data_IF_551238575637
#
_entry.id   IF_551238575637
#
_cell.length_a   1.000
_cell.length_b   1.000
_cell.length_c   1.000
_cell.angle_alpha   90.00
_cell.angle_beta   90.00
_cell.angle_gamma   90.00
#
_symmetry.space_group_name_H-M   'P 1'
#
loop_
_entity.id
_entity.type
_entity.pdbx_description
1 polymer ?
#
# COMPACT_ATOMS: atom_id res chain seq x y z
N UNK A 1 0.35 -16.60 -11.88
CA UNK A 1 -0.55 -15.26 -12.41
C UNK A 1 -0.60 -14.70 -11.12
N UNK A 2 -0.50 -12.99 -10.79
CA UNK A 2 -0.08 -12.65 -9.99
C UNK A 2 -1.48 -13.16 -8.98
N UNK A 3 -1.74 -13.23 -7.63
CA UNK A 3 -2.39 -13.85 -6.53
C UNK A 3 -3.03 -12.18 -5.78
N UNK A 4 -4.33 -11.36 -5.99
CA UNK A 4 -3.96 -10.25 -5.06
C UNK A 4 -5.16 -10.29 -4.15
N UNK A 5 -5.00 -10.07 -2.81
CA UNK A 5 -5.82 -9.94 -1.74
C UNK A 5 -6.18 -8.69 -0.95
N UNK A 6 -6.89 -8.29 -0.45
CA UNK A 6 -7.13 -7.11 0.61
C UNK A 6 -7.85 -7.84 1.79
N UNK A 7 -7.58 -7.70 3.43
CA UNK A 7 -8.44 -8.18 4.20
C UNK A 7 -9.09 -6.70 4.53
N UNK A 8 -9.98 -6.92 5.18
CA UNK A 8 -10.78 -6.45 6.04
C UNK A 8 -11.41 -6.66 7.45
N UNK A 9 -12.04 -5.54 8.07
CA UNK A 9 -11.93 -5.82 9.74
C UNK A 9 -12.84 -7.27 10.33
N UNK A 10 -13.47 -7.79 8.97
CA UNK A 10 -13.91 -9.03 9.72
C UNK A 10 -12.83 -10.07 9.63
N UNK A 11 -11.66 -10.09 9.16
CA UNK A 11 -10.43 -11.14 9.11
C UNK A 11 -10.06 -10.78 10.31
N UNK A 12 -9.74 -9.99 10.99
CA UNK A 12 -9.13 -9.54 11.83
C UNK A 12 -7.67 -8.40 11.65
N UNK A 13 -7.59 -7.56 12.74
CA UNK A 13 -6.56 -7.05 12.57
C UNK A 13 -5.02 -7.25 12.42
N UNK A 14 -4.26 -7.18 11.64
CA UNK A 14 -3.06 -7.39 11.01
C UNK A 14 -2.06 -6.02 11.83
N UNK A 15 -2.16 -5.49 12.68
CA UNK A 15 -1.20 -4.28 13.57
C UNK A 15 0.66 -5.35 13.89
N UNK A 16 0.97 -3.95 14.03
CA UNK A 16 2.28 -4.32 14.90
C UNK A 16 1.88 -5.05 16.12
N UNK A 17 2.39 -5.52 16.76
CA UNK A 17 2.70 -6.28 16.61
C UNK A 17 1.87 -7.58 16.54
N UNK A 18 2.19 -8.34 15.26
CA UNK A 18 1.36 -9.33 14.21
C UNK A 18 1.09 -10.86 15.19
N UNK A 19 -0.60 -10.18 15.57
CA UNK A 19 -1.31 -11.67 16.13
C UNK A 19 -0.95 -12.92 15.31
N UNK A 20 -0.17 -13.89 15.90
CA UNK A 20 0.40 -15.25 15.40
C UNK A 20 -0.64 -15.73 15.00
N UNK A 21 -2.10 -16.00 15.53
CA UNK A 21 -3.34 -16.73 14.69
C UNK A 21 -3.47 -16.18 13.63
N UNK A 22 -3.91 -14.82 13.61
CA UNK A 22 -4.24 -13.94 12.37
C UNK A 22 -3.66 -14.33 11.64
N UNK A 23 -1.84 -14.43 11.62
CA UNK A 23 -0.75 -14.69 10.53
C UNK A 23 -0.99 -15.59 9.92
N UNK A 24 -1.19 -17.17 11.07
CA UNK A 24 -1.63 -18.11 10.35
C UNK A 24 -2.85 -18.21 9.52
N UNK A 25 -3.83 -17.72 9.51
CA UNK A 25 -4.80 -17.64 9.11
C UNK A 25 -4.61 -16.90 7.65
N UNK A 26 -3.89 -16.04 7.61
CA UNK A 26 -3.54 -15.08 6.11
C UNK A 26 -2.65 -16.07 5.28
N UNK A 27 -1.83 -16.95 5.92
CA UNK A 27 -0.79 -17.67 5.45
C UNK A 27 -1.83 -18.62 4.54
N UNK A 28 -2.40 -19.43 5.51
CA UNK A 28 -2.91 -20.56 4.74
C UNK A 28 -4.01 -20.17 3.97
N UNK A 29 -4.94 -19.17 4.04
CA UNK A 29 -5.70 -18.82 3.11
C UNK A 29 -4.72 -18.29 1.70
N UNK A 30 -3.78 -17.92 1.93
CA UNK A 30 -2.94 -17.40 0.85
C UNK A 30 -2.14 -19.11 0.14
N UNK A 31 -1.85 -20.22 0.93
CA UNK A 31 -1.11 -21.21 0.54
C UNK A 31 0.52 -20.91 0.84
N UNK A 32 0.55 -19.85 1.17
CA UNK A 32 2.04 -19.22 1.27
C UNK A 32 3.00 -18.52 2.49
N UNK A 33 3.88 -18.75 2.97
CA UNK A 33 4.11 -17.42 4.03
C UNK A 33 4.20 -15.87 3.31
N UNK A 34 3.95 -15.38 4.25
CA UNK A 34 3.98 -13.84 4.08
C UNK A 34 4.85 -13.03 4.66
N UNK A 35 5.87 -12.35 4.00
CA UNK A 35 6.78 -11.40 4.44
C UNK A 35 6.04 -9.55 4.55
N UNK A 36 5.91 -10.00 6.12
CA UNK A 36 5.85 -8.23 6.06
C UNK A 36 6.48 -6.86 5.86
N UNK A 37 6.51 -5.82 6.34
CA UNK A 37 7.58 -4.39 6.28
C UNK A 37 7.69 -3.58 7.03
N UNK A 38 8.56 -3.03 7.99
CA UNK A 38 8.62 -2.09 9.30
C UNK A 38 7.90 -0.69 8.76
N UNK A 39 6.91 -0.53 8.37
CA UNK A 39 6.43 0.96 7.53
C UNK A 39 6.56 2.30 8.68
N UNK A 40 7.64 3.07 8.17
CA UNK A 40 7.81 4.52 8.64
C UNK A 40 6.87 5.69 7.34
N UNK A 41 6.84 5.37 6.32
CA UNK A 41 6.32 6.15 5.70
C UNK A 41 7.16 7.16 5.11
N UNK A 42 8.59 5.96 4.83
CA UNK A 42 9.53 6.47 3.87
C UNK A 42 9.74 6.08 2.42
N UNK A 43 10.35 6.00 1.58
CA UNK A 43 10.78 5.85 0.32
C UNK A 43 11.65 4.22 -0.01
N UNK A 44 11.92 3.81 1.20
CA UNK A 44 13.06 2.95 1.00
C UNK A 44 12.41 1.40 0.40
N UNK A 45 12.76 0.78 0.10
CA UNK A 45 12.68 -0.54 -0.53
C UNK A 45 13.65 -1.97 -0.42
N UNK A 46 12.67 -3.05 -0.16
CA UNK A 46 13.61 -4.00 -0.15
C UNK A 46 13.14 -5.44 -0.53
N UNK A 47 14.42 -5.81 -1.13
CA UNK A 47 13.65 -7.12 -1.98
C UNK A 47 14.19 -8.32 -1.41
N UNK A 48 12.74 -8.91 -1.58
CA UNK A 48 13.01 -10.19 -0.49
C UNK A 48 12.80 -11.38 -1.64
N UNK A 49 13.83 -12.32 -1.25
CA UNK A 49 14.10 -13.98 -2.06
C UNK A 49 13.53 -15.00 -0.98
N UNK A 50 13.94 -14.45 0.64
CA UNK A 50 13.03 -15.74 1.87
C UNK A 50 12.72 -14.52 2.94
N UNK A 51 11.58 -15.62 3.38
CA UNK A 51 11.38 -14.77 4.92
C UNK A 51 12.36 -14.86 5.52
N UNK A 52 12.25 -13.15 6.32
CA UNK A 52 13.23 -12.89 7.31
C UNK A 52 12.76 -11.90 8.03
N UNK A 53 12.82 -11.52 9.03
CA UNK A 53 12.92 -10.62 10.05
C UNK A 53 12.81 -9.06 8.90
N UNK A 54 11.43 -7.98 9.48
CA UNK A 54 11.48 -7.03 8.86
C UNK A 54 12.52 -6.41 8.76
N UNK A 55 13.18 -5.75 7.88
CA UNK A 55 14.36 -4.88 7.71
C UNK A 55 13.02 -3.50 8.16
N UNK A 56 13.79 -2.76 9.25
CA UNK A 56 13.79 -1.14 9.52
C UNK A 56 13.57 -0.19 8.51
N UNK A 57 12.81 1.20 8.53
CA UNK A 57 12.55 1.56 7.63
C UNK A 57 12.22 1.12 6.28
N UNK A 58 10.99 0.33 5.67
CA UNK A 58 10.88 -0.13 5.16
C UNK A 58 9.11 -0.14 4.59
N UNK A 59 9.04 0.62 3.53
CA UNK A 59 7.85 0.88 3.09
C UNK A 59 7.72 0.00 1.31
N UNK A 60 8.00 -0.35 0.80
CA UNK A 60 8.12 -1.56 0.00
C UNK A 60 8.45 -2.23 -0.27
N UNK A 61 8.51 -3.62 -0.57
CA UNK A 61 8.94 -5.15 -0.93
C UNK A 61 8.38 -4.98 -2.27
N UNK A 62 9.62 -6.12 -2.97
CA UNK A 62 9.64 -6.40 -4.11
C UNK A 62 10.14 -8.10 -4.09
N UNK A 63 9.40 -9.10 -4.99
CA UNK A 63 9.96 -10.48 -4.76
C UNK A 63 9.65 -10.96 -6.22
N UNK A 64 10.62 -11.92 -7.11
CA UNK A 64 10.25 -12.99 -8.38
C UNK A 64 10.26 -14.45 -7.14
N UNK A 65 10.17 -14.21 -5.97
CA UNK A 65 9.89 -15.61 -5.28
C UNK A 65 8.35 -16.15 -5.26
N UNK A 66 8.26 -17.14 -6.28
CA UNK A 66 6.84 -17.85 -6.21
C UNK A 66 6.21 -18.33 -4.75
N UNK A 67 7.53 -18.34 -3.62
CA UNK A 67 7.51 -19.79 -2.90
C UNK A 67 6.39 -18.69 -1.46
N UNK A 68 6.58 -17.63 -1.71
CA UNK A 68 6.29 -16.46 -0.68
C UNK A 68 5.19 -15.75 -1.54
N UNK A 69 4.47 -14.57 -0.34
CA UNK A 69 3.83 -13.86 -0.38
C UNK A 69 4.43 -12.02 0.33
N UNK A 70 4.01 -10.85 -0.24
CA UNK A 70 4.37 -9.83 0.18
C UNK A 70 3.05 -8.92 0.80
N UNK A 71 3.11 -8.67 1.94
CA UNK A 71 1.93 -7.75 2.49
C UNK A 71 2.57 -6.10 2.88
N UNK A 72 1.36 -5.36 2.94
CA UNK A 72 1.39 -4.00 3.14
C UNK A 72 0.13 -3.53 3.91
N UNK A 73 0.59 -2.95 5.19
CA UNK A 73 -0.32 -2.88 6.55
C UNK A 73 -1.09 -1.57 5.81
N UNK A 74 -2.47 -1.36 6.47
CA UNK A 74 -2.45 0.09 6.36
C UNK A 74 -3.99 0.61 6.97
N UNK A 75 -4.12 1.45 7.70
CA UNK A 75 -5.71 1.90 8.04
C UNK A 75 -5.47 3.59 7.27
N UNK A 76 -6.31 3.55 6.28
CA UNK A 76 -6.30 4.82 5.54
C UNK A 76 -5.18 5.03 4.43
N UNK A 77 -4.01 4.61 4.54
CA UNK A 77 -2.62 4.60 3.79
C UNK A 77 -3.10 3.91 2.61
N UNK A 78 -2.87 3.90 1.57
CA UNK A 78 -3.07 3.22 0.00
C UNK A 78 -2.31 2.08 -0.21
N UNK A 79 -2.88 0.99 0.03
CA UNK A 79 -2.13 -0.53 0.13
C UNK A 79 -2.25 -0.60 -1.19
N UNK A 80 -0.72 -0.13 -2.15
CA UNK A 80 -0.84 -0.42 -3.72
C UNK A 80 -0.19 -1.91 -3.91
N UNK A 81 -0.26 -2.80 -4.74
CA UNK A 81 0.06 -4.04 -5.48
C UNK A 81 0.33 -3.84 -6.58
N UNK A 82 1.25 -4.08 -7.07
CA UNK A 82 2.57 -3.52 -7.95
C UNK A 82 2.43 -5.48 -8.62
N UNK A 83 2.35 -5.66 -10.27
CA UNK A 83 2.75 -6.73 -10.73
C UNK A 83 3.24 -6.58 -12.06
N UNK A 84 4.10 -7.91 -12.64
CA UNK A 84 4.40 -7.87 -13.84
C UNK A 84 4.29 -9.53 -14.20
N UNK A 85 4.69 -10.08 -15.05
CA UNK A 85 4.91 -11.43 -15.27
C UNK A 85 5.67 -12.09 -14.45
N UNK A 86 6.42 -11.51 -13.82
CA UNK A 86 8.07 -12.53 -12.87
C UNK A 86 8.01 -11.92 -11.73
N UNK A 87 7.60 -10.74 -11.33
CA UNK A 87 7.80 -9.78 -10.05
C UNK A 87 6.02 -9.71 -9.74
N UNK A 88 5.96 -8.99 -8.35
CA UNK A 88 5.93 -8.55 -7.24
C UNK A 88 6.07 -7.56 -6.66
N UNK A 89 4.85 -6.80 -6.14
CA UNK A 89 5.38 -5.91 -4.99
C UNK A 89 4.65 -5.30 -4.35
N UNK A 90 4.58 -4.88 -2.82
CA UNK A 90 3.20 -4.35 -1.91
C UNK A 90 4.33 -2.92 -1.49
N UNK A 91 3.34 -2.25 -1.66
CA UNK A 91 3.96 -0.44 -1.22
C UNK A 91 2.89 0.01 -0.52
N UNK A 92 3.03 0.66 0.80
CA UNK A 92 2.84 1.62 1.64
C UNK A 92 2.60 3.11 1.17
N UNK A 93 1.83 3.40 0.17
CA UNK A 93 1.71 4.83 -0.28
C UNK A 93 0.56 5.44 1.07
N UNK A 94 0.89 6.26 1.64
CA UNK A 94 0.88 7.12 2.87
C UNK A 94 1.38 8.63 2.19
N UNK A 95 0.46 9.97 3.22
CA UNK A 95 0.87 11.03 2.38
C UNK A 95 2.31 11.01 1.93
N UNK A 96 3.30 10.89 3.46
CA UNK A 96 4.78 11.04 3.31
C UNK A 96 4.97 10.18 1.91
N UNK A 97 5.52 9.23 1.98
CA UNK A 97 5.70 8.42 0.85
C UNK A 97 5.10 8.93 -0.38
N UNK A 98 3.90 9.14 -0.26
CA UNK A 98 3.72 9.73 -1.86
C UNK A 98 4.68 11.20 -2.05
N UNK A 99 4.82 12.14 -0.96
CA UNK A 99 5.79 12.82 -1.52
C UNK A 99 6.77 12.70 -1.88
N UNK A 100 7.77 11.40 -1.22
CA UNK A 100 8.55 10.73 -1.64
C UNK A 100 8.26 9.69 -2.74
N UNK A 101 7.98 9.61 -3.41
CA UNK A 101 7.78 9.02 -4.46
C UNK A 101 7.88 7.36 -4.68
N UNK A 102 7.36 6.82 -2.93
CA UNK A 102 7.98 6.11 -3.02
C UNK A 102 7.45 4.61 -4.31
N UNK A 103 6.19 4.95 -4.56
CA UNK A 103 5.50 3.90 -5.75
C UNK A 103 6.23 4.38 -7.34
N UNK A 104 6.62 5.57 -7.37
CA UNK A 104 7.82 5.25 -8.80
C UNK A 104 9.01 4.76 -8.36
N UNK A 105 9.57 5.20 -7.91
CA UNK A 105 11.04 4.58 -7.05
C UNK A 105 10.61 2.59 -7.44
N UNK A 106 9.45 2.04 -6.48
CA UNK A 106 9.37 0.86 -7.09
C UNK A 106 8.98 0.48 -8.00
N UNK A 107 8.14 1.03 -8.82
CA UNK A 107 8.22 1.15 -10.49
C UNK A 107 9.53 0.96 -11.19
N UNK A 108 10.30 2.41 -11.21
CA UNK A 108 11.94 1.93 -11.15
C UNK A 108 12.73 0.82 -10.89
N UNK A 109 12.48 0.62 -9.88
CA UNK A 109 12.98 -0.85 -9.25
C UNK A 109 12.69 -1.87 -10.08
N UNK A 110 11.53 -2.14 -9.63
CA UNK A 110 10.66 -3.43 -10.72
C UNK A 110 11.25 -3.77 -12.51
N UNK A 111 11.14 -2.29 -12.68
CA UNK A 111 11.93 -2.08 -14.50
C UNK A 111 13.23 -2.82 -15.08
N UNK A 112 14.36 -2.20 -13.08
CA UNK A 112 15.53 -2.75 -13.35
C UNK A 112 15.86 -3.95 -13.24
N UNK A 113 14.86 -5.00 -12.63
CA UNK A 113 15.23 -6.31 -12.13
C UNK A 113 14.32 -6.87 -13.83
N UNK A 114 13.88 -6.27 -14.81
CA UNK A 114 13.41 -6.92 -16.02
C UNK A 114 12.16 -7.25 -16.43
N UNK A 115 10.81 -6.10 -15.47
CA UNK A 115 9.64 -6.35 -15.17
C UNK A 115 8.63 -5.63 -16.48
N UNK A 116 8.72 -6.23 -17.26
CA UNK A 116 7.68 -5.91 -18.18
C UNK A 116 5.95 -5.59 -17.96
N UNK A 117 5.37 -4.91 -18.71
CA UNK A 117 4.11 -4.19 -18.89
C UNK A 117 3.71 -4.68 -17.21
N UNK A 118 3.92 -3.31 -16.55
CA UNK A 118 3.67 -3.46 -15.02
C UNK A 118 2.04 -2.67 -14.79
N UNK A 119 1.51 -3.67 -13.71
CA UNK A 119 -0.47 -3.16 -13.82
C UNK A 119 0.00 -3.08 -11.92
N UNK A 120 -1.10 -2.12 -11.64
CA UNK A 120 -1.60 -1.58 -10.18
C UNK A 120 -2.34 -1.41 -9.75
N UNK A 121 -2.79 -2.34 -8.55
CA UNK A 121 -4.15 -1.86 -8.06
C UNK A 121 -4.14 -1.65 -6.58
N UNK A 122 -5.00 -0.48 -6.39
CA UNK A 122 -4.54 0.36 -4.96
C UNK A 122 -6.18 -0.29 -4.67
N UNK A 123 -5.81 -0.65 -3.57
CA UNK A 123 -7.02 -1.34 -2.16
C UNK A 123 -7.64 0.18 -1.43
N UNK A 124 -8.45 -0.44 -0.70
CA UNK A 124 -9.23 0.37 0.70
C UNK A 124 -8.11 1.07 1.31
N UNK A 125 -8.58 2.39 1.17
CA UNK A 125 -7.83 3.45 1.51
C UNK A 125 -8.97 5.04 1.91
N UNK A 126 -8.31 6.02 2.26
CA UNK A 126 -9.03 7.54 2.59
C UNK A 126 -9.19 8.28 1.31
N UNK A 127 -10.29 8.45 0.85
CA UNK A 127 -10.68 9.33 -0.29
C UNK A 127 -10.64 10.82 0.23
N UNK A 128 -10.89 11.43 -1.42
CA UNK A 128 -10.11 12.56 -1.70
C UNK A 128 -11.16 13.04 -0.56
N UNK A 129 -12.64 13.24 -0.42
CA UNK A 129 -13.51 13.77 0.27
C UNK A 129 -13.31 13.67 1.88
N UNK A 130 -12.79 12.55 1.97
CA UNK A 130 -12.25 12.33 3.62
C UNK A 130 -11.03 12.65 4.26
N UNK A 131 -9.98 12.93 3.58
CA UNK A 131 -8.67 13.43 3.92
C UNK A 131 -8.11 15.01 4.39
N UNK A 132 -8.82 15.14 5.43
CA UNK A 132 -8.28 16.66 5.44
C UNK A 132 -7.22 16.41 6.31
N UNK A 133 -6.23 17.83 5.92
CA UNK A 133 -4.94 17.99 6.26
C UNK A 133 -4.84 19.39 6.81
N UNK A 134 -5.89 20.16 7.33
CA UNK A 134 -5.58 21.77 7.50
C UNK A 134 -5.14 22.58 6.58
N UNK A 135 -5.28 23.81 6.45
CA UNK A 135 -5.39 24.90 5.34
C UNK A 135 -3.87 24.71 4.75
N UNK A 136 -2.47 25.17 5.69
CA UNK A 136 -1.37 25.02 5.48
C UNK A 136 -0.56 23.98 4.79
N UNK A 137 -0.64 22.97 5.44
CA UNK A 137 -0.40 21.54 4.61
C UNK A 137 -1.15 21.70 3.60
N UNK A 138 -2.56 21.67 2.97
CA UNK A 138 -3.25 21.68 1.80
C UNK A 138 -2.62 22.54 1.07
N UNK A 139 -1.97 23.73 1.16
CA UNK A 139 -1.50 24.62 0.23
C UNK A 139 -0.26 24.40 -0.46
N UNK A 140 0.48 23.42 0.93
CA UNK A 140 1.93 23.42 0.74
C UNK A 140 2.02 22.24 -0.44
N UNK A 141 1.25 21.17 -0.38
CA UNK A 141 0.72 20.17 -0.93
C UNK A 141 0.38 20.86 -2.27
N UNK A 142 -0.51 20.64 -2.47
CA UNK A 142 -0.89 21.36 -3.88
C UNK A 142 -0.09 21.85 -4.77
N UNK A 143 0.65 23.02 -4.44
CA UNK A 143 1.71 23.83 -5.02
C UNK A 143 2.80 22.86 -5.36
N UNK A 144 2.98 21.92 -4.96
CA UNK A 144 4.06 20.52 -5.14
C UNK A 144 4.14 19.26 -6.00
N UNK A 145 2.87 18.94 -5.75
CA UNK A 145 1.82 17.75 -6.09
C UNK A 145 0.10 18.30 -6.44
N UNK A 146 0.42 18.93 -7.66
CA UNK A 146 -0.74 19.04 -7.95
C UNK A 146 -2.27 18.38 -7.77
N UNK A 147 -1.89 17.08 -8.47
CA UNK A 147 -2.97 16.10 -8.80
C UNK A 147 -3.44 15.85 -7.15
N UNK A 148 -2.70 15.97 -6.51
CA UNK A 148 -3.25 15.51 -5.18
C UNK A 148 -4.44 16.60 -4.36
N UNK A 149 -5.03 17.72 -4.91
CA UNK A 149 -6.20 18.23 -4.83
C UNK A 149 -7.22 17.77 -4.61
N UNK A 150 -7.78 17.85 -3.52
CA UNK A 150 -9.49 17.47 -3.21
C UNK A 150 -10.13 18.61 -2.99
N UNK A 151 -11.05 18.57 -2.27
CA UNK A 151 -12.40 19.96 -1.60
C UNK A 151 -10.88 20.64 -0.67
N UNK A 152 -11.87 21.47 -0.22
CA UNK A 152 -11.12 22.40 0.06
C UNK A 152 -10.30 21.74 1.82
N UNK A 153 -9.08 22.10 2.01
CA UNK A 153 -8.06 21.53 3.10
C UNK A 153 -8.21 20.13 2.67
N UNK A 154 -8.15 19.39 1.78
CA UNK A 154 -8.50 18.00 1.84
C UNK A 154 -7.41 17.68 0.85
N UNK A 155 -6.53 15.99 1.28
CA UNK A 155 -5.88 15.53 0.08
C UNK A 155 -6.57 14.43 -0.74
N UNK A 156 -6.58 13.90 -2.32
CA UNK A 156 -6.67 12.74 -2.72
C UNK A 156 -5.67 12.39 -3.07
N UNK A 157 -4.77 11.20 -2.35
CA UNK A 157 -3.79 10.48 -2.35
C UNK A 157 -3.68 9.68 -3.67
N UNK A 158 -4.94 9.17 -4.34
CA UNK A 158 -5.20 8.42 -5.45
C UNK A 158 -4.49 9.25 -7.02
N UNK A 159 -4.98 10.08 -6.64
CA UNK A 159 -4.97 11.41 -7.84
C UNK A 159 -3.64 11.51 -8.08
N UNK A 160 -2.37 12.01 -6.98
CA UNK A 160 -1.46 11.89 -6.88
C UNK A 160 -0.44 11.16 -7.53
N UNK A 161 -1.00 9.28 -7.12
CA UNK A 161 -0.57 8.21 -7.37
C UNK A 161 -0.50 7.90 -8.58
N UNK A 162 -2.01 8.33 -9.42
CA UNK A 162 -2.01 8.02 -10.41
C UNK A 162 -1.25 9.02 -11.36
N UNK A 163 -0.94 10.14 -10.82
CA UNK A 163 0.11 11.52 -11.86
C UNK A 163 1.11 10.84 -11.44
N UNK A 164 1.53 10.01 -10.68
CA UNK A 164 3.23 9.39 -10.31
C UNK A 164 3.80 8.22 -11.17
N UNK A 165 2.14 7.49 -11.56
CA UNK A 165 2.46 6.25 -12.46
C UNK A 165 1.92 6.13 -13.47
N UNK A 166 1.67 7.43 -14.30
CA UNK A 166 0.71 7.07 -15.42
C UNK A 166 1.72 5.94 -16.82
N UNK A 167 2.96 5.34 -17.07
CA UNK A 167 3.53 4.70 -17.89
C UNK A 167 2.80 3.11 -16.96
N UNK A 168 1.94 2.93 -16.29
CA UNK A 168 1.47 1.76 -16.17
C UNK A 168 -0.38 1.85 -16.19
N UNK A 169 -0.52 0.49 -15.84
CA UNK A 169 -1.84 0.29 -15.39
C UNK A 169 -2.71 0.02 -14.69
N UNK A 170 -2.94 1.42 -13.59
CA UNK A 170 -3.46 1.90 -12.26
C UNK A 170 -4.78 1.71 -12.21
N UNK A 171 -5.24 0.52 -11.68
CA UNK A 171 -6.81 0.48 -11.04
C UNK A 171 -7.05 0.62 -9.71
N UNK A 172 -8.46 1.17 -9.19
CA UNK A 172 -8.52 1.26 -7.77
C UNK A 172 -9.76 0.68 -7.19
N UNK A 173 -9.77 0.34 -6.54
CA UNK A 173 -10.86 -0.30 -5.90
C UNK A 173 -12.13 0.40 -5.05
N UNK A 174 -12.18 1.76 -5.12
CA UNK A 174 -13.06 2.39 -5.04
C UNK A 174 -13.56 2.28 -3.53
N UNK A 175 -13.03 1.95 -3.03
CA UNK A 175 -13.55 2.04 -1.41
C UNK A 175 -13.17 3.02 -0.24
N UNK A 176 -13.57 3.86 0.35
CA UNK A 176 -12.97 4.58 1.53
C UNK A 176 -13.01 3.57 2.83
N UNK A 177 -11.73 3.93 3.43
CA UNK A 177 -11.64 3.21 4.47
C UNK A 177 -12.54 3.86 5.56
N UNK A 178 -12.88 5.10 5.37
CA UNK A 178 -13.23 6.16 6.77
C UNK A 178 -14.55 5.83 6.49
N UNK A 179 -15.56 6.04 5.55
CA UNK A 179 -16.81 5.89 5.10
C UNK A 179 -17.28 4.37 5.37
N UNK A 180 -16.52 3.53 5.69
CA UNK A 180 -16.60 2.44 5.54
C UNK A 180 -16.43 1.43 6.10
N UNK A 181 -17.81 0.95 7.59
CA UNK A 181 -17.30 0.81 8.86
C UNK A 181 -16.44 -0.81 8.58
N UNK A 182 -16.45 -1.24 7.67
CA UNK A 182 -15.96 -3.04 7.37
C UNK A 182 -14.23 -2.54 7.35
N UNK A 183 -13.98 -1.56 7.45
CA UNK A 183 -12.41 -1.47 7.49
C UNK A 183 -11.86 -0.80 8.53
N UNK A 184 -10.64 -0.78 8.98
CA UNK A 184 -9.89 -0.09 9.73
C UNK A 184 -9.65 1.77 9.22
N UNK A 185 -10.37 2.28 9.81
CA UNK A 185 -9.64 3.98 9.91
C UNK A 185 -9.63 4.83 11.03
N UNK A 186 -7.58 5.12 10.70
CA UNK A 186 -7.29 5.70 11.54
C UNK A 186 -8.01 6.96 11.48
N UNK A 187 -8.32 7.74 10.66
CA UNK A 187 -9.05 8.94 10.73
C UNK A 187 -10.36 9.19 11.16
N UNK A 188 -11.48 7.95 11.23
CA UNK A 188 -12.74 7.59 11.60
C UNK A 188 -12.55 7.09 13.50
N UNK A 189 -11.61 7.01 13.52
CA UNK A 189 -11.83 6.63 14.99
C UNK A 189 -10.57 6.57 16.33
N UNK A 190 -9.00 6.84 15.79
CA UNK A 190 -8.18 6.34 15.93
C UNK A 190 -7.43 4.87 16.32
N UNK A 191 -8.28 4.50 15.34
CA UNK A 191 -7.90 3.31 15.42
C UNK A 191 -6.66 2.13 15.50
N UNK A 192 -6.44 1.53 16.29
CA UNK A 192 -4.50 0.81 16.18
C UNK A 192 -4.77 -0.12 15.13
N UNK A 193 -6.58 -1.04 14.84
CA UNK A 193 -6.09 -2.23 13.74
C UNK A 193 -5.59 -1.58 12.55
N UNK A 194 -5.28 -2.60 11.80
CA UNK A 194 -4.88 -2.54 10.36
C UNK A 194 -5.43 -3.51 10.07
N UNK A 195 -6.09 -3.72 8.62
CA UNK A 195 -6.17 -4.11 6.98
C UNK A 195 -4.96 -4.72 6.42
N UNK A 196 -4.63 -5.40 5.36
CA UNK A 196 -3.45 -5.66 4.45
C UNK A 196 -4.32 -5.71 3.57
N UNK A 197 -3.05 -5.33 2.29
CA UNK A 197 -2.83 -5.64 0.89
C UNK A 197 -2.19 -6.50 0.80
N UNK A 198 -2.14 -7.80 -0.27
CA UNK A 198 -1.35 -9.08 0.07
C UNK A 198 -1.36 -9.48 -1.24
N UNK A 199 0.42 -9.70 -1.96
CA UNK A 199 0.13 -10.36 -3.55
C UNK A 199 1.41 -11.32 -3.07
N UNK A 200 1.28 -12.19 -4.65
CA UNK A 200 1.73 -13.08 -4.68
C UNK A 200 2.06 -13.64 -5.92
N UNK A 201 3.05 -14.48 -6.48
CA UNK A 201 3.45 -14.66 -8.46
C UNK A 201 2.05 -16.49 -8.34
#
# INVERSE_FOLDING_TARGET
MARLLFTARQFGSLADPINQKTNTQLADLIGKPVQFMHQTHSNNLHLISTIETAKEDTDSLITDNKDLALAVRVADCIPLLLYSKNLVAAVHVGRKGLLNEVASKTVTKMKSLGAEKIYGLAGPHICGNCYEVGTQMAEEIYRTHPATKGKKDHLNLFSGLKEQLQDITLENIDICTKENIHYFSYRAAAEAGRQVGVISL
#
